data_IF_428085998525
#
_entry.id   IF_428085998525
#
_cell.length_a   1.000
_cell.length_b   1.000
_cell.length_c   1.000
_cell.angle_alpha   90.00
_cell.angle_beta   90.00
_cell.angle_gamma   90.00
#
_symmetry.space_group_name_H-M   'P 1'
#
loop_
_entity.id
_entity.type
_entity.pdbx_description
1 polymer ?
#
# COMPACT_ATOMS: atom_id res chain seq x y z
N UNK A 1 5.44 -6.07 -21.69
CA UNK A 1 5.03 -4.68 -20.38
C UNK A 1 5.86 -4.77 -18.95
N UNK A 2 5.71 -5.96 -18.21
CA UNK A 2 6.29 -6.13 -16.91
C UNK A 2 7.86 -6.16 -17.61
N UNK A 3 8.38 -6.99 -18.12
CA UNK A 3 10.15 -6.41 -18.02
C UNK A 3 10.40 -5.22 -18.24
N UNK A 4 9.53 -3.82 -19.02
CA UNK A 4 9.69 -3.26 -19.71
C UNK A 4 9.67 -2.13 -18.44
N UNK A 5 8.61 -2.50 -17.59
CA UNK A 5 8.59 -1.31 -16.43
C UNK A 5 9.67 -1.94 -15.40
N UNK A 6 10.17 -2.76 -15.52
CA UNK A 6 10.99 -3.08 -14.07
C UNK A 6 12.92 -2.78 -15.06
N UNK A 7 13.04 -2.55 -16.08
CA UNK A 7 14.07 -2.28 -16.90
C UNK A 7 14.22 -0.71 -17.64
N UNK A 8 13.14 0.06 -17.47
CA UNK A 8 12.88 1.06 -17.42
C UNK A 8 11.51 2.28 -16.88
N UNK A 9 12.32 2.69 -15.79
CA UNK A 9 11.49 3.42 -14.96
C UNK A 9 11.16 4.47 -15.48
N UNK A 10 9.97 4.85 -15.28
CA UNK A 10 9.16 5.62 -15.69
C UNK A 10 9.41 7.20 -15.67
N UNK A 11 9.86 8.28 -16.27
CA UNK A 11 10.73 9.19 -15.84
C UNK A 11 9.38 9.93 -15.15
N UNK A 12 9.93 11.07 -14.57
CA UNK A 12 9.10 12.44 -13.94
C UNK A 12 8.05 12.81 -14.63
N UNK A 13 6.90 13.41 -14.57
CA UNK A 13 5.95 14.06 -15.58
C UNK A 13 5.42 13.26 -16.79
N UNK A 14 5.23 11.66 -16.79
CA UNK A 14 4.95 10.80 -17.35
C UNK A 14 3.67 10.36 -16.54
N UNK A 15 2.67 11.04 -15.86
CA UNK A 15 1.89 10.82 -14.99
C UNK A 15 0.85 9.23 -15.50
N UNK A 16 0.21 10.03 -17.11
CA UNK A 16 -0.28 9.22 -18.70
C UNK A 16 0.22 7.95 -18.52
N UNK A 17 1.39 7.64 -18.29
CA UNK A 17 1.62 6.43 -19.22
C UNK A 17 2.27 5.43 -17.76
N UNK A 18 1.91 6.12 -16.41
CA UNK A 18 1.98 5.43 -15.27
C UNK A 18 0.86 4.89 -15.00
N UNK A 19 -0.46 5.47 -15.47
CA UNK A 19 -1.90 5.51 -14.95
C UNK A 19 -1.82 3.89 -16.10
N UNK A 20 -1.42 4.12 -17.02
CA UNK A 20 -2.11 3.16 -18.35
C UNK A 20 -1.38 2.06 -18.11
N UNK A 21 0.30 1.79 -17.66
CA UNK A 21 0.93 0.80 -17.02
C UNK A 21 -0.26 0.09 -15.39
N UNK A 22 0.02 0.79 -14.69
CA UNK A 22 -0.97 0.34 -13.57
C UNK A 22 -2.47 -0.12 -14.07
N UNK A 23 -3.24 0.27 -14.77
CA UNK A 23 -4.54 0.17 -14.92
C UNK A 23 -4.04 -1.65 -16.11
N UNK A 24 -3.28 -1.55 -16.61
CA UNK A 24 -3.10 -2.77 -17.62
C UNK A 24 -2.58 -3.78 -16.80
N UNK A 25 -1.72 -3.64 -15.62
CA UNK A 25 -0.85 -4.52 -14.62
C UNK A 25 -2.49 -5.40 -13.64
N UNK A 26 -3.60 -4.28 -13.38
CA UNK A 26 -4.37 -4.72 -12.01
C UNK A 26 -5.70 -5.35 -13.08
N UNK A 27 -6.00 -4.83 -14.19
CA UNK A 27 -7.10 -4.79 -15.36
C UNK A 27 -6.76 -6.54 -15.81
N UNK A 28 -5.79 -7.41 -15.59
CA UNK A 28 -5.73 -8.64 -16.16
C UNK A 28 -6.81 -9.40 -15.96
N UNK A 29 -8.15 -9.44 -14.99
CA UNK A 29 -9.07 -10.18 -15.26
C UNK A 29 -10.44 -10.11 -15.73
N UNK A 30 -10.47 -8.93 -15.57
CA UNK A 30 -11.78 -8.03 -16.38
C UNK A 30 -12.34 -7.60 -14.92
N UNK A 31 -12.44 -7.44 -13.60
CA UNK A 31 -12.87 -7.46 -12.09
C UNK A 31 -13.20 -5.71 -12.05
N UNK A 32 -11.86 -5.45 -13.16
CA UNK A 32 -11.92 -3.74 -12.85
C UNK A 32 -13.34 -2.94 -12.78
N UNK A 33 -14.38 -3.22 -14.23
CA UNK A 33 -14.98 -2.57 -13.79
C UNK A 33 -16.43 -2.82 -13.67
N UNK A 34 -16.83 -4.00 -12.87
CA UNK A 34 -17.64 -4.37 -11.76
C UNK A 34 -17.16 -3.24 -10.91
N UNK A 35 -16.58 -3.70 -10.21
CA UNK A 35 -16.04 -2.61 -9.01
C UNK A 35 -15.99 -1.00 -9.00
N UNK A 36 -15.36 -0.60 -10.12
CA UNK A 36 -15.65 0.78 -10.29
C UNK A 36 -17.29 1.16 -10.61
N UNK A 37 -18.40 0.26 -11.10
CA UNK A 37 -19.29 0.30 -11.06
C UNK A 37 -20.55 0.12 -9.81
N UNK A 38 -19.36 -0.03 -8.66
CA UNK A 38 -20.29 -0.38 -7.78
C UNK A 38 -19.62 0.35 -6.52
N UNK A 39 -18.73 1.05 -6.20
CA UNK A 39 -18.59 2.26 -6.21
C UNK A 39 -19.23 3.56 -5.56
N UNK A 40 -20.18 3.98 -6.45
CA UNK A 40 -21.46 4.76 -6.05
C UNK A 40 -22.17 4.76 -5.01
N UNK A 41 -22.91 3.03 -5.24
CA UNK A 41 -23.30 2.90 -4.08
C UNK A 41 -23.22 2.26 -3.03
N UNK A 42 -21.65 2.23 -2.53
CA UNK A 42 -21.09 1.51 -1.48
C UNK A 42 -20.31 2.96 -0.91
N UNK A 43 -20.15 4.20 -1.95
CA UNK A 43 -19.77 5.61 -1.12
C UNK A 43 -20.90 6.06 -0.56
N UNK A 44 -22.08 5.84 -1.13
CA UNK A 44 -23.54 6.55 -0.45
C UNK A 44 -23.91 6.09 0.65
N UNK A 45 -23.53 4.77 1.29
CA UNK A 45 -23.29 4.62 2.56
C UNK A 45 -22.89 5.29 3.61
N UNK A 46 -22.28 6.29 3.15
CA UNK A 46 -21.00 6.94 4.39
C UNK A 46 -20.31 6.18 5.05
N UNK A 47 -20.74 6.63 6.62
CA UNK A 47 -19.52 6.14 7.44
C UNK A 47 -19.61 4.49 7.77
N UNK A 48 -18.60 3.71 7.42
CA UNK A 48 -18.50 2.34 7.84
C UNK A 48 -18.42 1.96 9.11
N UNK A 49 -18.36 0.78 9.61
CA UNK A 49 -18.03 0.57 11.01
C UNK A 49 -16.99 0.45 12.14
N UNK A 50 -16.00 0.84 11.19
CA UNK A 50 -14.77 0.92 11.24
C UNK A 50 -13.91 2.68 10.64
N UNK A 51 -15.11 3.59 10.27
CA UNK A 51 -15.21 4.84 10.35
C UNK A 51 -13.78 5.45 11.62
N UNK A 52 -14.52 5.32 12.67
CA UNK A 52 -13.18 5.99 13.83
C UNK A 52 -11.94 5.46 13.48
N UNK A 53 -11.23 4.07 13.50
CA UNK A 53 -10.27 3.82 12.88
C UNK A 53 -9.70 4.39 11.99
N UNK A 54 -10.26 4.33 10.95
CA UNK A 54 -9.77 5.14 9.38
C UNK A 54 -9.78 6.53 9.64
N UNK A 55 -10.56 7.17 10.23
CA UNK A 55 -10.49 8.51 10.83
C UNK A 55 -8.91 8.60 11.93
N UNK A 56 -8.85 7.81 12.69
CA UNK A 56 -7.10 7.79 13.26
C UNK A 56 -6.57 7.54 12.32
N UNK A 57 -5.67 6.80 11.58
CA UNK A 57 -5.12 6.43 10.35
C UNK A 57 -4.27 7.73 9.74
N UNK A 58 -5.88 8.09 9.27
CA UNK A 58 -5.44 9.07 8.54
C UNK A 58 -5.13 10.62 9.06
N UNK A 59 -5.54 10.97 10.50
CA UNK A 59 -5.31 11.72 11.33
C UNK A 59 -3.40 11.82 11.05
N UNK A 60 -2.61 10.56 11.22
CA UNK A 60 -1.35 10.09 11.15
C UNK A 60 -0.65 10.84 9.93
N UNK A 61 -1.43 10.69 8.57
CA UNK A 61 -1.21 11.14 7.32
C UNK A 61 -0.77 12.76 7.56
N UNK A 62 -1.90 12.93 7.96
CA UNK A 62 -1.90 15.08 8.62
C UNK A 62 -1.10 15.62 9.02
N UNK A 63 -0.44 14.75 10.35
CA UNK A 63 0.20 15.45 10.86
C UNK A 63 1.96 14.68 10.41
N UNK A 64 2.42 14.51 9.02
CA UNK A 64 3.06 14.08 8.34
C UNK A 64 3.53 15.51 7.62
N UNK A 65 3.42 16.88 8.19
CA UNK A 65 3.18 18.21 6.78
C UNK A 65 4.09 17.58 5.84
N UNK A 66 5.26 17.26 5.95
CA UNK A 66 5.98 16.95 4.69
C UNK A 66 5.40 16.26 3.61
N UNK A 67 4.89 14.95 4.77
CA UNK A 67 4.59 13.75 3.22
C UNK A 67 3.36 14.65 2.54
N UNK A 68 2.16 15.18 3.13
CA UNK A 68 0.73 15.82 2.61
C UNK A 68 1.16 16.88 1.62
N UNK A 69 2.60 17.71 2.15
CA UNK A 69 2.75 18.81 0.98
C UNK A 69 3.59 17.75 0.24
N UNK A 70 4.14 16.77 0.19
CA UNK A 70 4.93 16.18 -1.06
C UNK A 70 3.69 16.20 -2.31
N UNK A 71 2.37 15.44 -1.30
CA UNK A 71 1.52 15.12 -2.75
C UNK A 71 0.09 15.73 -2.75
N UNK A 72 -0.11 17.07 -2.02
CA UNK A 72 -1.05 17.74 -2.50
C UNK A 72 -0.25 19.64 -2.63
N UNK A 73 -0.78 20.06 -3.39
CA UNK A 73 -0.32 21.59 -3.72
C UNK A 73 -0.64 22.79 -2.34
N UNK A 74 -1.83 22.49 -1.77
CA UNK A 74 -2.21 23.39 -0.98
C UNK A 74 -2.65 23.14 0.30
N UNK A 75 -3.52 23.66 1.19
CA UNK A 75 -4.36 22.50 1.78
C UNK A 75 -5.66 22.23 1.59
N UNK A 76 -6.28 22.97 0.77
CA UNK A 76 -7.34 22.46 -0.04
C UNK A 76 -7.52 21.41 -0.80
N UNK A 77 -6.31 20.74 -1.41
CA UNK A 77 -6.10 20.03 -2.44
C UNK A 77 -5.58 18.57 -1.18
N UNK A 78 -5.25 19.40 0.07
CA UNK A 78 -4.50 18.06 1.20
C UNK A 78 -6.04 17.68 1.87
N UNK A 79 -7.40 18.61 2.59
CA UNK A 79 -8.07 18.07 2.31
C UNK A 79 -9.22 17.49 1.87
N UNK A 80 -9.19 17.57 0.10
CA UNK A 80 -9.69 17.17 -0.61
C UNK A 80 -9.13 15.52 -0.73
N UNK A 81 -8.23 15.04 -0.34
CA UNK A 81 -7.24 13.73 -0.52
C UNK A 81 -7.39 13.35 0.59
N UNK A 82 -7.33 13.59 1.92
CA UNK A 82 -7.73 13.46 2.89
C UNK A 82 -9.28 12.79 2.89
N UNK A 83 -10.46 13.65 2.24
CA UNK A 83 -11.64 13.21 2.54
C UNK A 83 -11.83 12.36 1.39
N UNK A 84 -11.29 11.72 0.57
CA UNK A 84 -11.46 10.71 -1.03
C UNK A 84 -10.53 9.67 -0.12
N UNK A 85 -9.77 9.31 0.45
CA UNK A 85 -9.01 8.74 1.16
C UNK A 85 -10.41 8.09 2.07
N UNK A 86 -10.47 8.89 2.63
CA UNK A 86 -12.01 8.73 4.29
C UNK A 86 -13.19 7.61 3.07
N UNK A 87 -13.77 8.22 2.20
CA UNK A 87 -14.89 8.01 1.75
C UNK A 87 -14.25 6.15 1.08
N UNK A 88 -13.25 6.32 0.24
CA UNK A 88 -12.85 4.89 -0.53
C UNK A 88 -12.81 3.56 0.54
N UNK A 89 -11.92 4.63 1.72
CA UNK A 89 -11.60 3.49 2.86
C UNK A 89 -13.39 2.90 3.31
N UNK A 90 -13.66 3.86 3.84
CA UNK A 90 -15.32 3.74 4.25
C UNK A 90 -16.20 2.19 3.13
N UNK A 91 -15.96 2.87 1.80
CA UNK A 91 -17.05 2.26 0.98
C UNK A 91 -16.07 0.19 0.99
N UNK A 92 -14.73 0.59 0.77
CA UNK A 92 -13.64 -0.68 0.77
C UNK A 92 -14.60 -1.95 2.03
N UNK A 93 -14.66 -1.24 3.38
CA UNK A 93 -15.30 -1.88 4.64
C UNK A 93 -16.45 -2.09 4.00
N UNK A 94 -17.68 -1.74 3.67
CA UNK A 94 -18.92 -1.99 3.02
C UNK A 94 -18.80 -3.42 2.34
N UNK A 95 -18.20 -3.26 1.32
CA UNK A 95 -18.05 -3.99 0.14
C UNK A 95 -17.40 -5.53 0.78
N UNK A 96 -16.64 -5.19 1.76
CA UNK A 96 -16.12 -6.62 2.57
C UNK A 96 -16.99 -7.18 2.97
N UNK A 97 -17.84 -6.28 3.66
CA UNK A 97 -18.81 -6.45 4.70
C UNK A 97 -20.15 -7.58 3.85
N UNK A 98 -20.42 -6.81 2.60
CA UNK A 98 -21.33 -7.30 1.72
C UNK A 98 -20.60 -8.75 0.95
N UNK A 99 -19.52 -8.87 1.09
CA UNK A 99 -18.65 -10.00 0.57
C UNK A 99 -18.69 -11.16 1.56
N UNK A 100 -18.93 -11.04 2.86
CA UNK A 100 -18.59 -11.60 4.28
C UNK A 100 -17.39 -11.86 4.15
N UNK A 101 -16.74 -11.38 3.63
CA UNK A 101 -15.25 -11.70 4.28
C UNK A 101 -14.72 -11.03 5.19
N UNK A 102 -14.33 -11.94 6.23
CA UNK A 102 -14.23 -11.40 7.18
C UNK A 102 -12.66 -11.31 7.24
N UNK A 103 -12.08 -11.61 6.46
CA UNK A 103 -10.36 -11.85 6.54
C UNK A 103 -9.83 -10.98 5.23
N UNK A 104 -11.07 -9.64 4.90
CA UNK A 104 -10.30 -8.66 4.47
C UNK A 104 -10.63 -7.55 5.19
N UNK A 105 -11.33 -7.30 6.73
CA UNK A 105 -11.15 -6.20 7.34
C UNK A 105 -10.48 -4.85 6.83
N UNK A 106 -10.32 -3.82 7.58
CA UNK A 106 -10.00 -2.68 7.20
C UNK A 106 -8.76 -3.08 8.10
N UNK A 107 -7.37 -2.99 8.10
CA UNK A 107 -6.29 -3.37 9.01
C UNK A 107 -5.34 -1.79 8.85
N UNK A 108 -4.92 -2.09 9.97
CA UNK A 108 -3.97 -0.42 10.00
C UNK A 108 -2.72 -0.20 8.73
N UNK A 109 -2.58 0.62 7.88
CA UNK A 109 -1.59 0.66 6.93
C UNK A 109 -2.25 0.76 5.92
N UNK A 110 -3.33 0.32 5.74
CA UNK A 110 -4.45 0.22 4.05
C UNK A 110 -4.48 1.51 3.11
N UNK A 111 -4.74 2.54 4.36
CA UNK A 111 -4.48 4.17 3.87
C UNK A 111 -3.22 5.00 2.96
N UNK A 112 -1.98 3.74 3.35
CA UNK A 112 -1.00 4.37 2.71
C UNK A 112 -1.00 3.35 0.97
N UNK A 113 -1.83 2.38 1.48
CA UNK A 113 -1.79 2.12 0.00
C UNK A 113 -2.79 2.56 -0.63
N UNK A 114 -4.41 2.81 -0.52
CA UNK A 114 -4.91 3.32 -0.66
C UNK A 114 -4.21 4.96 -1.28
N UNK A 115 -3.43 5.52 -0.83
CA UNK A 115 -3.23 7.02 -1.29
C UNK A 115 -2.32 6.85 -2.43
N UNK A 116 -1.65 5.49 -2.67
CA UNK A 116 -0.73 5.26 -3.87
C UNK A 116 -1.69 5.33 -4.98
N UNK A 117 -2.97 4.95 -5.30
CA UNK A 117 -4.45 4.59 -6.27
C UNK A 117 -4.81 5.51 -6.23
N UNK A 118 -4.93 6.59 -5.40
CA UNK A 118 -5.87 7.84 -5.23
C UNK A 118 -4.50 9.03 -6.33
N UNK A 119 -3.31 9.11 -5.88
CA UNK A 119 -2.50 9.59 -6.64
C UNK A 119 -2.29 9.39 -8.51
N UNK A 120 -1.91 8.02 -8.25
CA UNK A 120 -1.95 7.89 -9.86
C UNK A 120 -3.32 7.62 -10.33
N UNK A 121 -3.90 7.45 -9.90
CA UNK A 121 -5.98 7.75 -11.03
C UNK A 121 -6.59 8.67 -10.07
N UNK A 122 -6.79 9.89 -11.23
CA UNK A 122 -7.78 10.99 -11.09
C UNK A 122 -9.04 10.76 -10.72
N UNK A 123 -9.37 9.27 -11.46
CA UNK A 123 -10.96 9.10 -10.80
C UNK A 123 -11.09 8.33 -9.71
N UNK A 124 -11.83 8.47 -8.41
CA UNK A 124 -12.05 8.33 -7.43
C UNK A 124 -12.45 6.61 -7.58
N UNK A 125 -13.69 6.42 -8.59
CA UNK A 125 -14.07 5.00 -8.45
C UNK A 125 -13.04 4.35 -9.10
N UNK A 126 -12.27 4.50 -10.19
CA UNK A 126 -10.95 3.90 -10.52
C UNK A 126 -10.29 3.59 -9.97
N UNK A 127 -10.09 4.46 -8.95
CA UNK A 127 -8.52 4.39 -7.95
C UNK A 127 -9.69 3.20 -6.67
N UNK A 128 -10.32 3.36 -6.14
CA UNK A 128 -11.96 2.46 -5.49
C UNK A 128 -11.33 1.14 -6.40
N UNK A 129 -11.46 1.01 -7.53
CA UNK A 129 -11.36 -0.65 -8.19
C UNK A 129 -10.07 -0.89 -7.95
N UNK A 130 -8.83 -0.12 -8.58
CA UNK A 130 -7.74 -0.99 -8.08
C UNK A 130 -7.19 -1.09 -7.02
N UNK A 131 -7.44 -0.31 -6.02
CA UNK A 131 -7.07 -0.61 -4.84
C UNK A 131 -7.87 -1.69 -4.52
N UNK A 132 -9.01 -2.11 -4.18
CA UNK A 132 -10.43 -2.84 -3.86
C UNK A 132 -9.70 -4.16 -4.58
N UNK A 133 -9.64 -4.33 -5.43
CA UNK A 133 -8.84 -5.49 -6.42
C UNK A 133 -7.13 -5.87 -6.41
N UNK A 134 -6.33 -4.80 -5.96
CA UNK A 134 -4.84 -4.84 -5.06
C UNK A 134 -5.56 -5.81 -3.73
N UNK A 135 -6.18 -5.04 -2.70
CA UNK A 135 -5.77 -5.55 -1.66
C UNK A 135 -6.86 -7.52 -1.79
N UNK A 136 -7.76 -7.18 -2.51
CA UNK A 136 -8.40 -8.68 -2.28
C UNK A 136 -7.73 -9.95 -3.42
N UNK A 137 -6.93 -9.53 -4.32
CA UNK A 137 -6.92 -10.26 -4.99
C UNK A 137 -4.98 -10.43 -5.25
N UNK A 138 -4.41 -9.39 -5.35
CA UNK A 138 -2.92 -9.20 -5.22
C UNK A 138 -2.30 -9.55 -3.97
N UNK A 139 -2.68 -8.76 -2.92
CA UNK A 139 -2.43 -9.17 -1.63
C UNK A 139 -3.34 -9.81 0.00
N UNK A 140 -3.95 -10.48 -0.28
CA UNK A 140 -4.48 -10.92 0.41
C UNK A 140 -4.08 -11.38 1.70
N UNK A 141 -2.80 -11.89 1.47
CA UNK A 141 -2.59 -12.15 2.53
C UNK A 141 -1.94 -11.10 3.62
N UNK A 142 -1.51 -9.83 2.81
CA UNK A 142 -0.78 -8.42 3.73
C UNK A 142 -2.45 -8.42 4.34
N UNK A 143 -2.89 -8.10 3.89
CA UNK A 143 -4.50 -7.26 4.36
C UNK A 143 -5.17 -8.34 5.20
N UNK A 144 -3.96 -9.35 5.90
CA UNK A 144 -4.68 -10.42 6.99
C UNK A 144 -3.46 -10.62 8.20
N UNK A 145 -2.38 -9.58 7.83
CA UNK A 145 -1.38 -9.05 8.92
C UNK A 145 -0.82 -10.84 9.26
N UNK A 146 -0.79 -12.12 8.47
CA UNK A 146 -0.16 -13.44 8.31
C UNK A 146 0.52 -13.86 7.45
N UNK A 147 2.08 -12.51 7.84
CA UNK A 147 2.99 -12.81 6.80
C UNK A 147 3.83 -14.42 7.77
N UNK A 148 3.18 -15.16 7.63
CA UNK A 148 3.44 -16.15 9.25
C UNK A 148 4.86 -16.63 8.49
N UNK A 149 6.15 -16.37 9.10
CA UNK A 149 7.72 -16.95 8.82
C UNK A 149 8.17 -16.64 7.71
N UNK A 150 7.61 -15.62 6.77
CA UNK A 150 8.34 -15.71 5.73
C UNK A 150 9.41 -14.34 5.41
N UNK A 151 9.25 -13.36 6.39
CA UNK A 151 10.31 -12.37 6.33
C UNK A 151 11.41 -13.10 7.37
N UNK A 152 11.34 -14.22 8.42
CA UNK A 152 12.10 -14.32 9.47
C UNK A 152 12.84 -15.96 8.34
N UNK A 153 12.61 -16.09 7.52
CA UNK A 153 13.13 -17.43 6.36
C UNK A 153 13.85 -16.54 5.24
N UNK A 154 13.34 -15.68 5.08
CA UNK A 154 14.07 -14.54 4.04
C UNK A 154 15.47 -14.12 4.79
N UNK A 155 15.29 -13.63 5.83
CA UNK A 155 16.46 -12.82 6.61
C UNK A 155 17.40 -13.92 7.14
N UNK A 156 17.03 -15.53 7.34
CA UNK A 156 17.47 -16.36 7.85
C UNK A 156 18.77 -16.75 7.17
N UNK A 157 18.06 -16.78 5.62
CA UNK A 157 18.91 -17.08 4.27
C UNK A 157 20.01 -16.18 3.82
N UNK A 158 19.49 -14.62 3.83
CA UNK A 158 20.25 -13.69 3.26
C UNK A 158 21.68 -13.08 4.65
N UNK A 159 20.96 -13.01 5.68
CA UNK A 159 22.31 -12.70 6.91
C UNK A 159 21.76 -13.37 8.03
N UNK A 160 21.97 -14.95 8.42
CA UNK A 160 21.98 -15.78 9.45
C UNK A 160 22.45 -15.09 10.56
N UNK A 161 23.97 -14.36 10.73
CA UNK A 161 24.26 -13.72 11.67
C UNK A 161 23.41 -12.77 12.48
N UNK A 162 22.70 -11.89 11.87
CA UNK A 162 21.66 -11.06 12.07
C UNK A 162 20.16 -11.36 12.58
N UNK A 163 19.94 -12.02 11.36
CA UNK A 163 18.47 -13.02 12.20
C UNK A 163 19.20 -13.72 13.83
N UNK A 164 20.07 -14.11 13.70
CA UNK A 164 20.35 -14.90 15.33
C UNK A 164 20.44 -13.58 15.90
N UNK A 165 21.12 -12.89 16.08
CA UNK A 165 21.33 -11.64 17.01
C UNK A 165 20.23 -10.82 17.35
N UNK A 166 18.92 -10.98 16.03
CA UNK A 166 16.95 -10.15 16.70
C UNK A 166 16.76 -11.08 17.63
N UNK A 167 16.85 -12.49 17.21
CA UNK A 167 16.35 -13.88 18.00
C UNK A 167 16.43 -13.90 19.22
N UNK A 168 18.37 -13.71 19.63
CA UNK A 168 18.64 -13.55 20.72
C UNK A 168 17.96 -12.59 21.88
N UNK A 169 18.06 -11.45 21.21
CA UNK A 169 17.26 -10.13 21.77
C UNK A 169 15.45 -10.05 21.60
N UNK A 170 15.15 -11.07 21.50
CA UNK A 170 13.47 -11.22 21.26
C UNK A 170 13.32 -10.16 20.11
N UNK A 171 13.76 -10.05 19.88
CA UNK A 171 13.43 -8.91 18.50
C UNK A 171 12.50 -9.97 17.06
N UNK A 172 11.54 -9.72 16.86
CA UNK A 172 10.66 -10.28 15.94
C UNK A 172 10.26 -9.94 15.40
N UNK A 173 9.83 -9.84 14.02
CA UNK A 173 9.26 -9.53 12.72
C UNK A 173 8.26 -8.19 12.51
N UNK A 174 7.09 -8.56 13.72
CA UNK A 174 6.14 -8.04 14.18
C UNK A 174 6.78 -6.46 14.24
N UNK A 175 8.10 -6.10 15.23
CA UNK A 175 8.24 -5.43 15.46
C UNK A 175 8.94 -4.20 14.69
N UNK A 176 9.50 -4.64 13.55
CA UNK A 176 10.65 -3.87 12.57
C UNK A 176 10.07 -4.00 11.67
N UNK A 177 9.31 -5.39 10.81
CA UNK A 177 9.37 -5.40 9.75
C UNK A 177 7.81 -5.15 9.13
N UNK A 178 7.08 -5.66 10.47
CA UNK A 178 5.11 -5.74 9.56
C UNK A 178 4.83 -4.25 9.07
N UNK A 179 5.05 -3.39 9.85
CA UNK A 179 4.48 -1.70 9.48
C UNK A 179 5.17 -1.66 8.09
N UNK A 180 6.12 -1.91 7.29
CA UNK A 180 7.49 -1.50 6.17
C UNK A 180 6.50 -2.34 5.19
N UNK A 181 6.09 -3.82 5.63
CA UNK A 181 5.17 -4.67 4.78
C UNK A 181 4.26 -4.30 4.68
N UNK A 182 2.87 -4.16 5.58
CA UNK A 182 1.91 -3.86 5.77
C UNK A 182 1.37 -2.62 4.91
N UNK A 183 2.07 -1.52 4.85
CA UNK A 183 2.09 -0.08 4.15
C UNK A 183 2.86 0.04 2.69
N UNK A 184 3.68 -1.18 2.22
CA UNK A 184 4.42 -1.43 1.06
C UNK A 184 5.48 -0.21 1.11
N UNK A 185 6.10 0.19 2.34
CA UNK A 185 6.89 1.13 2.42
C UNK A 185 6.68 3.00 2.54
N UNK A 186 4.89 2.78 2.28
CA UNK A 186 4.80 4.12 2.46
C UNK A 186 4.58 5.00 3.58
N UNK A 187 4.76 4.37 4.99
CA UNK A 187 5.00 5.63 5.95
C UNK A 187 6.29 5.63 5.97
N UNK A 188 7.52 5.49 5.30
CA UNK A 188 8.86 6.15 5.15
C UNK A 188 8.92 7.30 4.73
N UNK A 189 9.10 8.91 5.85
CA UNK A 189 9.20 10.19 5.67
C UNK A 189 9.77 10.44 4.97
N UNK A 190 10.71 9.79 4.30
CA UNK A 190 12.38 10.62 3.34
C UNK A 190 12.27 9.98 2.15
N UNK A 191 10.80 9.05 1.55
CA UNK A 191 11.39 9.08 0.17
C UNK A 191 9.98 9.58 -0.50
N UNK A 192 10.60 10.65 -1.34
CA UNK A 192 10.00 11.36 -2.53
C UNK A 192 8.85 10.33 -3.10
N UNK A 193 7.75 11.61 -3.23
CA UNK A 193 6.17 10.75 -4.17
C UNK A 193 7.02 9.87 -5.34
N UNK A 194 7.99 10.71 -6.03
CA UNK A 194 8.35 10.26 -7.39
C UNK A 194 8.87 8.52 -7.34
N UNK A 195 9.85 8.52 -6.31
CA UNK A 195 10.28 7.39 -6.06
C UNK A 195 9.43 6.18 -4.74
N UNK A 196 8.67 6.57 -4.48
CA UNK A 196 7.71 5.43 -4.08
C UNK A 196 6.92 5.29 -5.04
N UNK A 197 6.69 6.26 -6.18
CA UNK A 197 5.58 5.82 -7.35
C UNK A 197 6.47 4.64 -8.05
N UNK A 198 8.03 5.02 -8.17
CA UNK A 198 8.56 3.81 -8.65
C UNK A 198 8.90 2.41 -8.43
N UNK A 199 8.74 3.00 -6.94
CA UNK A 199 8.70 1.13 -6.35
C UNK A 199 7.71 0.38 -6.15
N UNK A 200 6.14 1.40 -6.16
CA UNK A 200 4.67 0.71 -7.06
C UNK A 200 5.34 0.38 -8.21
N UNK A 201 5.60 0.92 -9.17
CA UNK A 201 5.90 0.45 -10.13
C UNK A 201 6.46 -1.08 -10.77
N UNK A 202 7.25 -1.14 -9.80
CA UNK A 202 8.44 -2.48 -10.09
C UNK A 202 7.15 -3.21 -8.59
N UNK A 203 6.98 -3.09 -8.10
CA UNK A 203 5.34 -3.80 -6.95
C UNK A 203 4.98 -4.19 -8.19
N UNK A 204 4.25 -3.86 -8.85
CA UNK A 204 3.15 -4.16 -10.02
C UNK A 204 3.43 -5.25 -10.77
N UNK A 205 4.78 -4.90 -11.63
CA UNK A 205 5.52 -5.29 -12.47
C UNK A 205 5.64 -6.67 -11.78
N UNK A 206 6.58 -6.71 -10.83
CA UNK A 206 7.49 -8.01 -10.71
C UNK A 206 6.42 -9.31 -9.97
N UNK A 207 5.00 -8.76 -9.07
CA UNK A 207 4.71 -9.29 -7.87
C UNK A 207 5.07 -8.63 -6.49
N UNK A 208 4.37 -8.18 -5.71
CA UNK A 208 3.92 -7.53 -4.55
C UNK A 208 4.87 -8.21 -3.59
N UNK A 209 5.29 -9.35 -3.55
CA UNK A 209 6.16 -10.32 -2.78
C UNK A 209 7.60 -9.98 -2.43
N UNK A 210 8.31 -9.68 -3.34
CA UNK A 210 9.22 -8.38 -3.35
C UNK A 210 9.79 -7.71 -2.84
N UNK A 211 8.15 -7.07 -1.82
CA UNK A 211 8.42 -6.25 -1.22
C UNK A 211 9.00 -6.60 0.71
N UNK A 212 8.75 -8.28 0.96
CA UNK A 212 10.07 -8.93 1.51
C UNK A 212 11.04 -8.42 1.49
N UNK A 213 11.57 -8.98 0.33
CA UNK A 213 13.35 -8.83 0.00
C UNK A 213 13.42 -7.18 0.10
N UNK A 214 12.66 -6.30 -0.40
CA UNK A 214 12.86 -4.65 0.00
C UNK A 214 13.27 -4.24 1.44
N UNK A 215 12.00 -5.14 2.22
CA UNK A 215 12.86 -5.42 3.90
C UNK A 215 13.97 -5.78 4.50
N UNK A 216 14.32 -6.90 3.48
CA UNK A 216 15.47 -7.42 4.30
C UNK A 216 16.87 -6.99 4.00
N UNK A 217 16.86 -5.91 2.84
CA UNK A 217 17.79 -5.57 2.14
C UNK A 217 18.18 -4.39 2.66
N UNK A 218 16.67 -3.55 3.24
CA UNK A 218 17.21 -2.26 4.15
C UNK A 218 17.81 -2.75 5.57
N UNK A 219 17.66 -3.94 6.18
CA UNK A 219 17.71 -4.34 7.92
C UNK A 219 19.35 -4.70 7.65
N UNK A 220 19.97 -5.34 6.50
CA UNK A 220 20.68 -5.72 6.29
C UNK A 220 21.94 -4.61 5.38
N UNK A 221 21.26 -3.59 4.89
CA UNK A 221 22.12 -2.12 5.15
C UNK A 221 22.45 -1.44 6.36
N UNK A 222 21.18 -1.80 7.15
CA UNK A 222 21.62 -1.15 8.32
C UNK A 222 22.08 -2.07 8.96
N UNK A 223 22.72 -3.66 8.92
CA UNK A 223 23.62 -4.26 10.05
C UNK A 223 24.29 -3.90 10.89
N UNK A 224 25.48 -3.19 10.56
CA UNK A 224 26.43 -2.92 11.63
C UNK A 224 25.97 -1.75 12.57
N UNK A 225 24.68 -1.22 12.65
CA UNK A 225 24.07 -0.68 13.23
C UNK A 225 22.88 -1.51 13.88
N UNK A 226 22.69 -2.09 13.70
CA UNK A 226 21.91 -3.38 14.37
C UNK A 226 22.56 -4.58 15.15
N UNK A 227 23.83 -5.05 14.71
CA UNK A 227 24.70 -5.85 15.40
C UNK A 227 25.38 -5.12 16.37
#
# INVERSE_FOLDING_TARGET
LRRLALVHPIPAGHDELRRRLWRSLLACEGHFAPLQRLYPGLEARGPSSLHQQIRHDLSVLTQSDRFLSSHASDAQAQACLVDTLERMLNAFVHQMQDEQDVAGSYVQGLHWIALAFVEVLPDEAEAFAAFSLFITRCAPVYARATMDGLMDECLRILDRPLYEHLLDHGIFPERYAYNALLSFTGCRKVISQQDHLRLWDVFLAHGIHINVLCVVAQLIHARDVLL
#
